data_IF_071882571272
#
_entry.id   IF_071882571272
#
_cell.length_a   1.000
_cell.length_b   1.000
_cell.length_c   1.000
_cell.angle_alpha   90.00
_cell.angle_beta   90.00
_cell.angle_gamma   90.00
#
_symmetry.space_group_name_H-M   'P 1'
#
loop_
_entity.id
_entity.type
_entity.pdbx_description
1 polymer ?
#
# COMPACT_ATOMS: atom_id res chain seq x y z
N UNK A 1 37.79 -88.39 -13.13
CA UNK A 1 37.55 -87.33 -12.72
C UNK A 1 36.64 -86.25 -12.99
N UNK A 2 35.72 -86.19 -12.90
CA UNK A 2 34.55 -85.31 -13.08
C UNK A 2 34.27 -84.08 -13.00
N UNK A 3 34.12 -83.21 -13.80
CA UNK A 3 34.09 -81.69 -13.67
C UNK A 3 33.14 -81.35 -13.88
N UNK A 4 31.65 -81.48 -13.14
CA UNK A 4 30.38 -80.92 -13.26
C UNK A 4 30.34 -79.75 -13.09
N UNK A 5 29.69 -79.45 -14.79
CA UNK A 5 29.72 -77.52 -15.48
C UNK A 5 28.07 -77.51 -14.25
N UNK A 6 27.93 -76.54 -13.48
CA UNK A 6 26.98 -75.32 -12.34
C UNK A 6 26.74 -74.27 -13.36
N UNK A 7 25.15 -74.73 -14.15
CA UNK A 7 24.76 -73.65 -14.73
C UNK A 7 24.30 -72.58 -14.13
N UNK A 8 24.34 -72.23 -13.92
CA UNK A 8 24.09 -70.67 -12.70
C UNK A 8 22.75 -69.89 -13.82
N UNK A 9 21.50 -70.53 -13.74
CA UNK A 9 20.37 -69.52 -14.17
C UNK A 9 20.27 -68.40 -13.55
N UNK A 10 21.19 -67.54 -14.51
CA UNK A 10 20.41 -66.04 -13.98
C UNK A 10 19.65 -65.18 -14.27
N UNK A 11 17.98 -65.12 -13.15
CA UNK A 11 16.95 -64.64 -12.98
C UNK A 11 17.12 -63.12 -13.59
N UNK A 12 16.18 -63.17 -15.11
CA UNK A 12 16.05 -61.46 -15.63
C UNK A 12 15.08 -60.93 -14.87
N UNK A 13 15.64 -60.42 -13.70
CA UNK A 13 14.60 -59.18 -13.03
C UNK A 13 14.36 -58.23 -14.05
N UNK A 14 13.27 -58.45 -14.80
CA UNK A 14 12.74 -57.31 -15.69
C UNK A 14 12.61 -56.01 -15.01
N UNK A 15 13.59 -55.41 -15.60
CA UNK A 15 13.58 -53.56 -15.61
C UNK A 15 12.19 -53.41 -15.60
N UNK A 16 11.51 -52.89 -14.99
CA UNK A 16 10.10 -51.93 -15.25
C UNK A 16 10.88 -50.34 -15.89
N UNK A 17 10.30 -50.17 -17.06
CA UNK A 17 10.32 -49.51 -17.69
C UNK A 17 8.98 -48.80 -17.76
N UNK A 18 9.20 -47.25 -17.85
CA UNK A 18 8.28 -46.03 -17.91
C UNK A 18 7.74 -46.10 -19.47
N UNK A 19 6.32 -46.46 -19.48
CA UNK A 19 6.32 -46.58 -20.45
C UNK A 19 5.87 -45.38 -21.46
N UNK A 20 6.17 -44.22 -22.64
CA UNK A 20 5.92 -43.32 -23.37
C UNK A 20 4.22 -42.64 -22.81
N UNK A 21 3.56 -43.56 -23.26
CA UNK A 21 1.88 -43.37 -22.91
C UNK A 21 1.95 -43.01 -21.14
N UNK A 22 2.04 -43.97 -20.60
CA UNK A 22 2.50 -43.22 -18.93
C UNK A 22 2.43 -41.58 -18.83
N UNK A 23 3.54 -41.13 -19.68
CA UNK A 23 4.15 -40.00 -19.76
C UNK A 23 3.22 -39.13 -20.19
N UNK A 24 2.34 -39.20 -21.28
CA UNK A 24 1.41 -38.47 -22.04
C UNK A 24 0.72 -38.25 -21.46
N UNK A 25 0.07 -39.23 -20.35
CA UNK A 25 -1.63 -39.45 -19.81
C UNK A 25 -0.83 -38.63 -18.68
N UNK A 26 0.15 -38.66 -17.45
CA UNK A 26 0.71 -37.73 -16.61
C UNK A 26 0.71 -35.98 -17.13
N UNK A 27 1.12 -36.13 -18.21
CA UNK A 27 1.05 -34.31 -18.66
C UNK A 27 0.31 -33.71 -19.15
N UNK A 28 -0.74 -34.77 -19.53
CA UNK A 28 -2.23 -34.25 -19.93
C UNK A 28 -3.15 -34.03 -18.60
N UNK A 29 -3.24 -34.51 -17.66
CA UNK A 29 -3.58 -34.42 -15.97
C UNK A 29 -3.23 -33.57 -15.57
N UNK A 30 -1.53 -33.31 -15.26
CA UNK A 30 -1.24 -31.88 -14.49
C UNK A 30 -1.34 -30.55 -15.70
N UNK A 31 -1.56 -30.73 -16.91
CA UNK A 31 -2.00 -29.76 -17.83
C UNK A 31 -3.60 -29.04 -17.05
N UNK A 32 -4.52 -30.26 -17.32
CA UNK A 32 -5.42 -29.60 -16.86
C UNK A 32 -5.86 -29.27 -15.35
N UNK A 33 -5.35 -29.91 -14.28
CA UNK A 33 -5.30 -29.93 -13.04
C UNK A 33 -4.67 -27.80 -12.64
N UNK A 34 -3.42 -27.72 -13.05
CA UNK A 34 -2.73 -26.43 -13.60
C UNK A 34 -4.06 -25.50 -14.17
N UNK A 35 -4.54 -25.50 -14.59
CA UNK A 35 -4.95 -25.48 -15.60
C UNK A 35 -6.30 -24.30 -14.50
N UNK A 36 -6.47 -24.64 -13.40
CA UNK A 36 -7.78 -24.36 -12.56
C UNK A 36 -6.79 -23.84 -11.22
N UNK A 37 -5.79 -24.31 -10.65
CA UNK A 37 -4.97 -24.63 -9.19
C UNK A 37 -3.93 -23.17 -9.19
N UNK A 38 -3.16 -23.05 -10.71
CA UNK A 38 -2.22 -21.73 -10.62
C UNK A 38 -3.45 -20.66 -10.61
N UNK A 39 -4.47 -20.26 -11.30
CA UNK A 39 -5.26 -18.74 -10.71
C UNK A 39 -5.87 -18.94 -9.64
N UNK A 40 -6.26 -19.78 -8.67
CA UNK A 40 -6.47 -19.91 -7.29
C UNK A 40 -5.33 -19.97 -6.68
N UNK A 41 -4.30 -20.17 -6.36
CA UNK A 41 -3.32 -19.93 -6.00
C UNK A 41 -2.77 -18.58 -6.27
N UNK A 42 -2.65 -17.88 -7.06
CA UNK A 42 -2.18 -16.70 -7.13
C UNK A 42 -3.00 -15.72 -6.73
N UNK A 43 -4.44 -15.98 -6.54
CA UNK A 43 -5.30 -15.15 -5.98
C UNK A 43 -4.83 -14.68 -4.43
N UNK A 44 -5.07 -16.11 -3.93
CA UNK A 44 -4.72 -16.74 -2.83
C UNK A 44 -3.47 -15.77 -2.09
N UNK A 45 -2.22 -16.14 -2.67
CA UNK A 45 -0.97 -15.32 -2.68
C UNK A 45 -0.68 -14.00 -2.52
N UNK A 46 -2.01 -12.89 -3.51
CA UNK A 46 -1.95 -12.00 -3.66
C UNK A 46 -3.12 -11.52 -2.12
N UNK A 47 -4.29 -12.32 -1.80
CA UNK A 47 -5.13 -12.11 -0.70
C UNK A 47 -4.29 -11.98 0.36
N UNK A 48 -2.86 -12.73 0.60
CA UNK A 48 -1.99 -12.70 1.81
C UNK A 48 -1.28 -11.44 1.83
N UNK A 49 -0.68 -11.42 0.91
CA UNK A 49 0.18 -9.83 0.34
C UNK A 49 -0.63 -8.65 0.86
N UNK A 50 -1.98 -8.82 0.43
CA UNK A 50 -2.83 -7.37 0.87
C UNK A 50 -3.15 -7.21 2.24
N UNK A 51 -3.66 -8.61 3.10
CA UNK A 51 -3.41 -8.57 4.56
C UNK A 51 -2.29 -8.25 5.22
N UNK A 52 -1.19 -8.61 4.48
CA UNK A 52 -0.01 -7.76 5.13
C UNK A 52 0.04 -7.00 4.94
N UNK A 53 0.00 -6.14 4.28
CA UNK A 53 -0.18 -4.54 3.51
C UNK A 53 -1.19 -3.47 4.49
N UNK A 54 -2.59 -3.92 4.79
CA UNK A 54 -3.59 -4.34 5.91
C UNK A 54 -3.17 -4.20 7.50
N UNK A 55 -1.52 -4.79 7.74
CA UNK A 55 -0.75 -5.28 9.27
C UNK A 55 -0.08 -3.92 9.28
N UNK A 56 0.24 -3.36 8.00
CA UNK A 56 0.87 -1.72 7.89
C UNK A 56 0.27 -1.01 8.75
N UNK A 57 -1.54 -0.73 8.55
CA UNK A 57 -2.34 0.38 8.88
C UNK A 57 -2.41 -0.18 10.70
N UNK A 58 -2.63 -1.74 10.76
CA UNK A 58 -2.26 -1.45 12.03
C UNK A 58 -1.53 -1.12 12.86
N UNK A 59 -0.17 -1.11 12.37
CA UNK A 59 1.03 -0.49 12.57
C UNK A 59 0.94 0.81 12.97
N UNK A 60 -0.10 1.71 11.73
CA UNK A 60 -0.34 2.71 11.59
C UNK A 60 -0.84 3.50 12.92
N UNK A 61 -2.00 2.69 13.07
CA UNK A 61 -3.35 2.96 14.33
C UNK A 61 -2.64 2.43 15.69
N UNK A 62 -1.65 1.92 16.08
CA UNK A 62 -1.15 1.36 17.28
C UNK A 62 -0.16 1.71 17.65
N UNK A 63 0.84 2.70 16.68
CA UNK A 63 1.88 4.17 16.50
C UNK A 63 1.61 5.63 17.25
N UNK A 64 0.06 5.97 16.38
CA UNK A 64 -0.64 6.85 16.71
C UNK A 64 -1.40 6.81 18.24
N UNK A 65 -2.42 5.55 18.18
CA UNK A 65 -2.64 5.43 19.44
C UNK A 65 -2.00 5.53 20.84
N UNK A 66 -0.92 4.93 20.69
CA UNK A 66 0.21 4.92 21.33
C UNK A 66 1.15 6.41 21.53
N UNK A 67 1.49 7.19 20.43
CA UNK A 67 2.02 8.95 20.51
C UNK A 67 0.63 9.52 21.42
N UNK A 68 -0.75 9.38 21.18
CA UNK A 68 -1.80 9.83 22.07
C UNK A 68 -1.75 9.84 23.72
N UNK A 69 -0.86 8.84 23.97
CA UNK A 69 -1.05 8.62 25.70
C UNK A 69 0.56 9.60 26.33
N UNK A 70 0.81 10.00 24.88
CA UNK A 70 2.61 10.36 25.17
C UNK A 70 2.24 11.95 25.00
N UNK A 71 1.21 12.15 23.79
CA UNK A 71 1.25 14.22 23.46
C UNK A 71 0.03 14.19 23.18
N UNK A 72 -0.91 15.23 22.64
CA UNK A 72 -1.97 15.79 21.88
C UNK A 72 -1.98 15.75 20.62
N UNK A 73 -2.77 15.29 20.26
CA UNK A 73 -3.09 14.82 18.53
C UNK A 73 -3.32 16.48 17.89
N UNK A 74 -3.68 17.32 18.48
CA UNK A 74 -4.29 18.68 18.21
C UNK A 74 -3.12 19.47 18.23
N UNK A 75 -1.37 18.98 19.25
CA UNK A 75 -0.31 19.64 19.37
C UNK A 75 0.09 20.10 17.92
N UNK A 76 -0.26 20.94 17.05
CA UNK A 76 -0.17 21.33 15.85
C UNK A 76 0.37 23.08 15.81
N UNK A 77 1.43 23.11 14.84
CA UNK A 77 1.40 24.76 14.65
C UNK A 77 1.09 25.41 14.07
N UNK A 78 0.02 26.18 14.29
CA UNK A 78 -0.82 26.97 13.54
C UNK A 78 -0.44 27.87 13.20
N UNK A 79 1.03 28.16 13.05
CA UNK A 79 1.44 29.41 12.31
C UNK A 79 1.67 29.04 10.59
N UNK A 80 1.74 27.51 10.49
CA UNK A 80 2.37 26.88 9.64
C UNK A 80 1.20 26.90 8.66
N UNK A 81 1.46 26.90 7.06
CA UNK A 81 0.55 26.92 6.33
C UNK A 81 0.98 25.85 5.16
N UNK A 82 -0.11 25.26 4.61
CA UNK A 82 -0.06 24.15 3.57
C UNK A 82 -1.02 25.08 2.29
N UNK A 83 -0.20 24.63 1.43
CA UNK A 83 -1.38 25.77 0.36
C UNK A 83 -1.91 27.27 0.52
N UNK A 84 -1.21 27.92 1.00
CA UNK A 84 -1.53 28.89 2.00
C UNK A 84 -3.04 29.13 2.72
N UNK A 85 -3.37 27.38 3.15
CA UNK A 85 -4.02 27.25 4.16
C UNK A 85 -3.32 27.45 5.32
N UNK A 86 -3.77 27.97 6.35
CA UNK A 86 -3.36 27.90 7.77
C UNK A 86 -3.96 26.26 8.24
N UNK A 87 -2.84 26.10 9.03
CA UNK A 87 -3.08 24.77 10.12
C UNK A 87 -4.35 25.22 11.31
N UNK A 88 -5.37 24.56 11.50
CA UNK A 88 -6.42 24.72 12.76
C UNK A 88 -6.67 23.39 13.57
N UNK A 89 -6.26 23.89 14.79
CA UNK A 89 -6.46 22.66 15.58
C UNK A 89 -8.31 22.40 15.84
N UNK A 90 -8.98 23.35 15.68
CA UNK A 90 -11.05 23.30 15.60
C UNK A 90 -10.83 22.58 14.41
N UNK A 91 -10.18 23.38 13.05
CA UNK A 91 -10.71 21.83 11.46
C UNK A 91 -10.13 20.95 11.88
N UNK A 92 -9.06 20.42 12.82
CA UNK A 92 -8.30 19.28 12.90
C UNK A 92 -9.42 18.20 13.55
N UNK A 93 -9.87 18.45 14.77
CA UNK A 93 -10.56 17.81 15.79
C UNK A 93 -11.58 17.61 15.27
N UNK A 94 -12.55 18.88 14.07
CA UNK A 94 -13.93 18.46 13.37
C UNK A 94 -13.16 17.27 12.62
N UNK A 95 -12.49 16.92 12.05
CA UNK A 95 -12.27 16.58 10.80
C UNK A 95 -12.29 15.04 11.47
N UNK A 96 -11.19 15.11 12.39
CA UNK A 96 -10.89 13.66 13.14
C UNK A 96 -12.54 13.08 13.79
N UNK A 97 -13.47 14.02 13.85
CA UNK A 97 -14.84 13.37 14.42
C UNK A 97 -15.87 13.27 13.17
N UNK A 98 -15.12 13.20 12.01
CA UNK A 98 -15.89 13.46 11.14
C UNK A 98 -16.08 11.81 10.09
N UNK A 99 -17.49 11.51 9.62
CA UNK A 99 -17.24 10.10 8.29
C UNK A 99 -15.91 10.48 7.14
N UNK A 100 -15.57 11.40 7.01
CA UNK A 100 -14.50 11.25 5.71
C UNK A 100 -13.23 11.39 6.90
N UNK A 101 -12.90 11.77 8.33
CA UNK A 101 -11.60 11.88 8.37
C UNK A 101 -10.69 12.84 8.03
N UNK A 102 -9.43 12.69 8.89
CA UNK A 102 -8.07 13.73 8.05
C UNK A 102 -7.27 12.75 7.25
N UNK A 103 -7.09 13.03 5.62
CA UNK A 103 -5.76 12.53 5.13
C UNK A 103 -4.36 12.91 5.70
N UNK A 104 -3.87 11.76 5.86
CA UNK A 104 -2.44 12.13 6.35
C UNK A 104 -1.62 12.25 4.85
N UNK A 105 -1.94 11.16 4.04
CA UNK A 105 -1.08 11.68 2.57
C UNK A 105 -1.84 10.53 1.54
N UNK A 106 -1.30 11.32 0.71
CA UNK A 106 -1.57 10.30 -0.53
C UNK A 106 -0.70 9.52 -1.62
N UNK A 107 -1.20 8.80 -1.78
CA UNK A 107 -0.21 7.81 -2.43
C UNK A 107 -0.74 7.47 -4.34
N UNK A 108 0.34 8.19 -5.05
CA UNK A 108 -0.16 8.21 -5.92
C UNK A 108 0.57 6.90 -6.72
N UNK A 109 -0.11 6.02 -7.49
CA UNK A 109 0.38 4.83 -8.59
C UNK A 109 0.00 4.57 -9.77
N UNK A 110 1.42 5.06 -10.40
CA UNK A 110 1.26 4.83 -11.50
C UNK A 110 1.78 3.21 -12.38
N UNK A 111 1.05 3.42 -13.77
CA UNK A 111 1.30 2.08 -14.48
C UNK A 111 2.29 1.93 -15.22
N UNK A 112 3.69 3.04 -15.07
CA UNK A 112 4.99 3.38 -15.62
C UNK A 112 6.06 3.94 -15.14
N UNK A 113 5.51 4.05 -13.61
CA UNK A 113 6.23 4.67 -12.93
C UNK A 113 6.11 4.38 -11.41
N UNK A 114 7.43 5.01 -10.60
CA UNK A 114 6.90 4.54 -8.93
C UNK A 114 6.05 5.40 -8.28
N UNK A 115 5.85 4.74 -7.07
CA UNK A 115 4.60 5.25 -6.54
C UNK A 115 5.15 6.60 -5.59
N UNK A 116 4.63 7.55 -5.81
CA UNK A 116 4.67 9.31 -5.64
C UNK A 116 3.55 9.21 -4.35
N UNK A 117 4.50 9.96 -3.26
CA UNK A 117 3.67 10.25 -2.32
C UNK A 117 3.63 11.71 -1.72
N UNK A 118 2.23 12.20 -1.50
CA UNK A 118 2.25 13.87 -2.03
C UNK A 118 1.78 14.14 -0.73
N UNK A 119 1.75 15.44 -0.30
CA UNK A 119 1.00 15.53 1.47
C UNK A 119 -0.40 16.16 1.37
N UNK A 120 -0.39 17.01 -0.05
CA UNK A 120 -1.77 17.73 -0.68
C UNK A 120 -2.02 17.04 -2.00
N UNK A 121 -3.12 17.48 -2.41
CA UNK A 121 -3.35 17.76 -4.04
C UNK A 121 -3.60 19.07 -4.71
N UNK A 122 -3.10 19.95 -5.22
CA UNK A 122 -3.56 20.96 -5.48
C UNK A 122 -4.35 20.59 -6.73
N UNK A 123 -5.64 21.10 -6.57
CA UNK A 123 -6.36 21.12 -7.53
C UNK A 123 -7.31 20.08 -8.39
N UNK A 124 -7.30 19.04 -7.55
CA UNK A 124 -8.03 18.17 -8.16
C UNK A 124 -9.02 17.68 -7.40
N UNK A 125 -8.90 17.54 -6.24
CA UNK A 125 -10.27 17.04 -5.36
C UNK A 125 -10.84 18.11 -4.87
N UNK A 126 -12.38 17.47 -4.28
CA UNK A 126 -12.98 18.85 -3.52
C UNK A 126 -12.61 18.38 -2.13
N UNK A 127 -11.98 17.47 -1.59
CA UNK A 127 -11.85 17.38 -0.14
C UNK A 127 -10.04 17.60 0.11
N UNK A 128 -10.96 19.18 0.88
CA UNK A 128 -9.75 19.56 2.25
C UNK A 128 -9.20 19.17 3.17
N UNK A 129 -9.43 17.93 3.43
CA UNK A 129 -9.21 17.76 4.88
C UNK A 129 -7.56 16.78 4.73
N UNK A 130 -6.74 17.30 4.92
CA UNK A 130 -5.58 16.79 4.42
C UNK A 130 -4.59 17.97 5.71
N UNK A 131 -3.55 16.70 6.21
CA UNK A 131 -2.84 16.94 6.77
C UNK A 131 -0.93 18.06 6.64
N UNK A 132 -1.14 18.72 5.26
CA UNK A 132 -0.02 19.05 4.90
C UNK A 132 0.71 19.78 5.81
N UNK A 133 1.71 20.32 6.11
CA UNK A 133 2.79 20.77 7.24
C UNK A 133 2.65 20.28 8.56
N UNK A 134 1.94 19.55 9.16
CA UNK A 134 2.43 18.81 10.29
C UNK A 134 3.13 17.64 10.36
N UNK A 135 3.25 16.92 9.46
CA UNK A 135 4.03 15.95 9.29
C UNK A 135 5.34 16.37 8.99
N UNK A 136 6.10 17.13 8.85
CA UNK A 136 7.33 18.13 8.83
C UNK A 136 7.37 18.67 9.91
N UNK A 137 7.42 18.70 10.74
CA UNK A 137 7.81 19.75 11.66
C UNK A 137 8.78 19.36 12.99
N UNK A 138 8.57 17.55 12.83
CA UNK A 138 8.80 16.63 14.25
C UNK A 138 7.65 16.68 14.87
N UNK A 139 7.40 16.12 16.24
CA UNK A 139 6.54 15.57 17.15
C UNK A 139 5.53 14.80 16.95
N UNK A 140 4.40 14.78 17.33
CA UNK A 140 3.41 13.23 17.53
C UNK A 140 3.26 12.90 16.12
N UNK A 141 3.03 13.63 14.96
CA UNK A 141 3.00 12.87 14.05
C UNK A 141 3.70 12.56 13.08
N UNK A 142 5.04 13.07 13.49
CA UNK A 142 6.54 12.49 12.30
C UNK A 142 7.02 11.48 13.57
N UNK A 143 7.02 11.19 14.43
CA UNK A 143 7.12 10.21 15.52
C UNK A 143 6.43 9.11 15.63
N UNK A 144 5.10 9.28 15.64
CA UNK A 144 3.90 8.33 14.96
C UNK A 144 3.92 7.51 13.68
N UNK A 145 4.69 8.26 12.48
CA UNK A 145 5.18 7.52 11.24
C UNK A 145 6.37 6.44 11.03
N UNK A 146 7.64 7.11 11.89
CA UNK A 146 8.82 6.30 12.51
C UNK A 146 8.30 5.31 12.98
N UNK A 147 7.53 4.98 13.75
CA UNK A 147 7.21 4.26 14.89
C UNK A 147 6.52 3.00 14.16
N UNK A 148 5.28 3.29 13.35
CA UNK A 148 4.75 2.47 12.08
C UNK A 148 5.79 2.03 11.40
N UNK A 149 6.59 2.35 10.79
CA UNK A 149 7.54 2.14 9.73
C UNK A 149 6.88 2.71 8.24
N UNK A 150 6.75 3.60 8.61
CA UNK A 150 6.17 5.15 7.54
C UNK A 150 7.41 6.15 7.63
N UNK A 151 8.76 6.15 8.12
CA UNK A 151 9.84 6.75 8.08
C UNK A 151 9.92 7.59 7.06
N UNK A 152 9.99 6.83 5.94
CA UNK A 152 10.25 6.84 4.39
C UNK A 152 9.50 7.97 3.94
N UNK A 153 8.30 7.73 4.13
CA UNK A 153 7.01 8.76 4.00
C UNK A 153 7.20 9.92 4.47
N UNK A 154 7.11 9.99 5.39
CA UNK A 154 7.64 11.13 6.64
C UNK A 154 8.70 12.12 6.32
N UNK A 155 9.67 11.55 5.45
CA UNK A 155 10.69 11.90 5.05
C UNK A 155 10.64 12.99 3.32
N UNK A 156 9.99 11.86 2.61
CA UNK A 156 9.13 12.44 1.41
C UNK A 156 8.59 13.34 1.54
N UNK A 157 7.31 12.98 2.31
CA UNK A 157 6.51 14.72 2.73
C UNK A 157 7.32 15.88 3.28
N UNK A 158 8.17 15.52 4.08
CA UNK A 158 8.90 17.14 4.73
C UNK A 158 9.85 17.16 3.26
N UNK A 159 10.45 16.75 2.45
CA UNK A 159 11.52 17.32 1.40
C UNK A 159 10.40 18.12 0.56
N UNK A 160 8.95 17.42 0.23
CA UNK A 160 8.37 17.82 -0.71
C UNK A 160 7.75 19.25 -0.30
N UNK A 161 7.32 19.38 1.30
CA UNK A 161 6.97 20.82 1.63
C UNK A 161 7.80 21.38 1.71
N UNK A 162 8.92 21.65 2.37
CA UNK A 162 10.29 22.22 2.52
C UNK A 162 10.86 22.73 1.57
N UNK A 163 10.77 22.14 0.26
CA UNK A 163 11.29 22.43 -1.37
C UNK A 163 10.84 23.39 -2.19
N UNK A 164 11.25 24.84 -2.38
CA UNK A 164 10.72 25.74 -3.25
C UNK A 164 10.98 25.31 -4.66
N UNK A 165 9.99 25.32 -5.62
CA UNK A 165 10.69 24.84 -6.95
C UNK A 165 10.81 23.76 -7.44
N UNK A 166 10.32 22.77 -6.92
CA UNK A 166 10.18 21.23 -7.50
C UNK A 166 11.62 20.88 -7.12
N UNK A 167 12.73 20.88 -7.44
CA UNK A 167 14.12 20.23 -7.24
C UNK A 167 14.12 19.59 -5.78
N UNK A 168 13.58 18.68 -5.71
CA UNK A 168 13.64 17.53 -4.36
C UNK A 168 14.64 16.57 -4.86
N UNK A 169 16.04 16.33 -3.63
CA UNK A 169 16.62 16.00 -4.03
C UNK A 169 16.34 14.52 -3.15
N UNK A 170 17.00 13.51 -3.40
CA UNK A 170 17.15 12.42 -2.64
C UNK A 170 17.44 12.18 -1.11
N UNK A 171 17.14 11.61 -0.47
CA UNK A 171 17.64 11.14 0.58
C UNK A 171 18.32 10.00 1.38
N UNK A 172 18.30 9.59 2.41
CA UNK A 172 18.99 8.27 3.04
C UNK A 172 17.97 7.05 2.72
N UNK A 173 16.69 7.83 3.23
CA UNK A 173 15.36 6.76 2.85
C UNK A 173 14.42 7.02 1.57
N UNK A 174 14.50 7.70 0.88
CA UNK A 174 13.65 7.85 -0.45
C UNK A 174 14.65 8.20 -1.37
N UNK A 175 14.58 7.94 -2.93
CA UNK A 175 14.92 8.49 -3.92
C UNK A 175 14.45 9.37 -4.41
N UNK A 176 14.55 10.37 -5.16
CA UNK A 176 14.24 11.83 -6.14
C UNK A 176 14.56 11.57 -7.59
N UNK A 177 13.45 11.96 -8.44
CA UNK A 177 14.23 12.36 -9.73
C UNK A 177 12.94 13.05 -10.23
N UNK A 178 13.29 13.43 -11.54
CA UNK A 178 12.69 14.01 -12.47
C UNK A 178 12.18 13.75 -14.06
N UNK A 179 11.18 13.44 -13.97
CA UNK A 179 10.82 12.81 -15.27
C UNK A 179 9.66 13.54 -16.14
N UNK A 180 10.03 13.33 -17.02
CA UNK A 180 9.29 13.92 -18.50
C UNK A 180 7.94 12.75 -19.44
N UNK A 181 6.57 13.41 -19.14
CA UNK A 181 5.53 12.69 -19.31
C UNK A 181 4.37 13.92 -19.77
N UNK A 182 3.74 13.03 -21.16
CA UNK A 182 3.25 14.03 -22.04
C UNK A 182 3.70 15.64 -21.92
N UNK A 183 4.87 15.76 -22.58
CA UNK A 183 5.78 16.95 -22.21
C UNK A 183 5.78 18.16 -21.31
N UNK A 184 5.27 17.51 -19.81
CA UNK A 184 5.22 18.11 -19.06
C UNK A 184 6.51 17.17 -17.47
N UNK A 185 7.26 17.91 -16.97
CA UNK A 185 8.01 17.78 -16.12
C UNK A 185 7.74 17.21 -14.60
N UNK A 186 7.52 16.28 -14.19
CA UNK A 186 6.82 15.97 -12.77
C UNK A 186 8.25 15.45 -12.16
N UNK A 187 7.92 15.73 -10.74
CA UNK A 187 8.67 15.36 -9.60
C UNK A 187 8.68 14.13 -8.96
N UNK A 188 9.24 13.03 -9.27
CA UNK A 188 8.83 11.51 -8.69
C UNK A 188 9.62 11.55 -6.81
N UNK A 189 8.96 11.11 -6.18
CA UNK A 189 9.50 10.79 -5.00
C UNK A 189 9.05 9.42 -4.46
N UNK A 190 9.87 8.19 -4.20
CA UNK A 190 9.83 7.22 -3.37
C UNK A 190 10.80 6.41 -2.54
N UNK A 191 9.93 5.82 -1.34
CA UNK A 191 10.87 4.96 -0.85
C UNK A 191 12.11 3.94 -1.66
N UNK A 192 13.20 4.14 -0.92
CA UNK A 192 14.31 3.29 -1.15
C UNK A 192 13.56 1.65 -1.65
N UNK A 193 12.88 1.15 -0.55
CA UNK A 193 12.36 0.06 -0.04
C UNK A 193 10.45 0.00 -0.26
N UNK A 194 10.11 -0.62 -0.72
CA UNK A 194 9.21 -1.01 -0.83
C UNK A 194 7.96 -0.97 0.38
N UNK A 195 7.56 -0.01 0.67
CA UNK A 195 6.27 0.19 1.96
C UNK A 195 5.37 -0.98 1.99
N UNK A 196 4.78 -1.12 1.23
CA UNK A 196 3.59 -2.19 0.53
C UNK A 196 3.96 -3.18 -0.54
N UNK A 197 3.55 -4.51 -0.64
CA UNK A 197 4.08 -5.57 -1.04
C UNK A 197 2.80 -6.44 -1.96
N UNK A 198 1.46 -5.95 -1.71
CA UNK A 198 0.68 -6.06 -2.98
C UNK A 198 0.81 -5.72 -4.17
N UNK A 199 -0.04 -6.35 -5.01
CA UNK A 199 0.03 -5.33 -6.18
C UNK A 199 -1.19 -4.06 -6.21
N UNK A 200 -2.17 -4.48 -5.20
CA UNK A 200 -2.97 -3.49 -5.05
C UNK A 200 -2.39 -1.83 -4.61
N UNK A 201 -1.78 -1.85 -3.87
CA UNK A 201 -1.12 -1.05 -3.14
C UNK A 201 0.51 -0.49 -3.80
N UNK A 202 1.20 -1.76 -4.94
CA UNK A 202 2.22 -1.29 -5.32
C UNK A 202 2.39 -1.34 -7.21
N UNK A 203 1.28 -0.96 -7.85
CA UNK A 203 0.65 -0.91 -8.53
C UNK A 203 0.31 -2.21 -9.81
N UNK A 204 -0.97 -2.02 -9.43
CA UNK A 204 -1.53 -3.15 -10.86
C UNK A 204 -1.89 -2.64 -11.99
N UNK A 205 -1.40 -3.67 -13.21
CA UNK A 205 -1.10 -3.59 -14.28
C UNK A 205 -2.98 -3.21 -14.81
N UNK A 206 -4.06 -4.48 -14.05
CA UNK A 206 -5.15 -4.22 -14.37
C UNK A 206 -6.09 -3.86 -13.17
N UNK A 207 -5.21 -2.71 -12.00
CA UNK A 207 -6.29 -2.04 -11.86
C UNK A 207 -6.99 -0.72 -12.48
N UNK A 208 -8.12 -0.92 -12.29
CA UNK A 208 -9.54 0.69 -12.55
C UNK A 208 -8.34 2.09 -12.50
N UNK A 209 -8.23 2.08 -13.87
CA UNK A 209 -8.14 3.26 -13.93
C UNK A 209 -9.23 4.34 -13.42
N UNK A 210 -8.31 5.18 -12.06
CA UNK A 210 -9.20 6.19 -11.31
C UNK A 210 -8.98 7.49 -12.03
N UNK A 211 -8.45 7.53 -12.78
CA UNK A 211 -7.84 9.26 -13.74
C UNK A 211 -7.47 8.90 -15.30
N UNK A 212 -8.42 8.77 -16.10
CA UNK A 212 -7.51 8.41 -17.12
C UNK A 212 -7.22 9.86 -17.86
N UNK A 213 -7.41 10.97 -17.27
CA UNK A 213 -6.85 12.16 -17.83
C UNK A 213 -5.29 12.62 -17.74
N UNK A 214 -4.28 11.84 -17.47
CA UNK A 214 -3.01 11.60 -17.22
C UNK A 214 -2.58 10.41 -16.72
N UNK A 215 -2.32 9.58 -17.65
CA UNK A 215 -1.09 8.51 -17.72
C UNK A 215 -1.46 6.81 -16.98
N UNK A 216 -3.45 6.75 -16.24
CA UNK A 216 -4.07 5.61 -15.89
C UNK A 216 -2.90 5.62 -14.17
N UNK A 217 -3.36 6.96 -13.44
CA UNK A 217 -3.02 6.98 -11.80
C UNK A 217 -4.32 6.45 -11.16
N UNK A 218 -3.63 5.78 -10.35
CA UNK A 218 -4.15 5.36 -9.02
C UNK A 218 -3.95 6.04 -7.45
N UNK A 219 -5.08 6.70 -7.00
CA UNK A 219 -4.78 7.75 -5.82
C UNK A 219 -5.29 7.10 -4.73
N UNK A 220 -4.72 7.00 -3.66
CA UNK A 220 -5.10 6.29 -2.40
C UNK A 220 -5.11 7.22 -1.46
N UNK A 221 -6.05 7.97 -0.75
CA UNK A 221 -5.88 8.71 0.36
C UNK A 221 -6.18 7.82 1.69
N UNK A 222 -4.68 8.13 2.53
CA UNK A 222 -4.56 7.40 3.68
C UNK A 222 -5.01 7.96 4.41
N UNK A 223 -6.34 7.85 5.43
CA UNK A 223 -6.83 8.47 6.46
C UNK A 223 -6.83 8.20 7.77
N UNK A 224 -7.29 9.48 8.61
CA UNK A 224 -7.78 8.48 10.28
C UNK A 224 -8.83 9.57 10.63
N UNK A 225 -9.57 8.86 11.72
CA UNK A 225 -10.68 9.38 12.71
C UNK A 225 -10.31 8.78 13.27
N UNK A 226 -11.24 9.73 14.59
CA UNK A 226 -11.90 8.59 16.29
C UNK A 226 -12.69 7.35 15.97
N UNK A 227 -11.87 6.53 16.35
CA UNK A 227 -13.05 5.70 16.35
C UNK A 227 -14.44 6.00 17.00
N UNK A 228 -15.30 5.12 15.92
CA UNK A 228 -16.73 5.61 15.65
C UNK A 228 -17.14 7.62 16.59
N UNK A 229 -15.85 8.43 15.58
CA UNK A 229 -15.95 9.86 15.02
C UNK A 229 -16.07 10.18 17.00
N UNK A 230 -15.57 9.45 17.59
CA UNK A 230 -16.14 10.19 19.05
C UNK A 230 -14.26 10.12 19.64
N UNK A 231 -13.99 12.06 19.96
CA UNK A 231 -12.95 12.33 20.66
C UNK A 231 -12.91 11.48 22.02
N UNK A 232 -13.54 11.05 22.83
CA UNK A 232 -13.49 10.43 23.67
C UNK A 232 -13.37 9.28 23.94
N UNK A 233 -12.86 8.19 22.60
CA UNK A 233 -12.39 6.88 22.21
C UNK A 233 -11.31 6.93 22.89
N UNK A 234 -10.45 7.86 22.25
CA UNK A 234 -9.17 8.47 22.89
C UNK A 234 -8.28 7.16 21.94
N UNK A 235 -9.22 6.51 20.73
CA UNK A 235 -8.45 5.67 19.85
C UNK A 235 -8.47 6.44 18.11
N UNK A 236 -7.25 6.54 17.40
CA UNK A 236 -7.47 6.96 15.67
C UNK A 236 -7.55 5.48 15.40
N UNK A 237 -8.39 5.23 14.38
CA UNK A 237 -8.53 4.15 13.14
C UNK A 237 -7.82 4.78 11.65
N UNK A 238 -7.33 4.06 11.07
CA UNK A 238 -6.78 4.41 10.15
C UNK A 238 -7.39 3.34 8.74
N UNK A 239 -7.83 4.61 7.94
CA UNK A 239 -8.41 3.20 6.70
C UNK A 239 -7.76 4.31 5.46
N UNK A 240 -7.88 3.15 3.84
CA UNK A 240 -6.84 3.46 2.56
C UNK A 240 -8.85 4.22 2.11
N UNK A 241 -8.70 5.32 1.42
CA UNK A 241 -10.07 5.98 0.20
C UNK A 241 -9.22 5.85 -0.73
N UNK A 242 -10.47 5.28 -1.75
CA UNK A 242 -9.44 5.65 -3.26
C UNK A 242 -10.22 7.23 -3.64
N UNK A 243 -9.54 8.21 -3.95
CA UNK A 243 -9.45 9.69 -4.55
C UNK A 243 -10.04 9.63 -5.28
N UNK A 244 -10.76 9.09 -6.53
CA UNK A 244 -11.96 9.21 -7.38
C UNK A 244 -12.08 7.57 -7.96
N UNK A 245 -13.50 7.67 -8.69
CA UNK A 245 -13.94 6.41 -9.22
C UNK A 245 -15.57 6.11 -8.33
N UNK A 246 -15.72 5.09 -8.37
CA UNK A 246 -17.27 4.09 -7.92
C UNK A 246 -17.30 4.58 -6.21
N UNK A 247 -16.09 3.69 -5.82
CA UNK A 247 -15.65 3.38 -4.42
C UNK A 247 -15.71 4.97 -3.83
N UNK A 248 -16.15 6.54 -4.53
CA UNK A 248 -14.77 7.47 -3.51
C UNK A 248 -16.37 7.70 -2.22
N UNK A 249 -15.60 7.64 -1.13
CA UNK A 249 -16.18 7.68 0.08
C UNK A 249 -16.13 6.86 0.71
N UNK A 250 -15.46 5.46 0.60
CA UNK A 250 -15.69 3.92 1.34
C UNK A 250 -14.18 3.90 1.12
N UNK A 251 -13.93 2.89 2.67
CA UNK A 251 -12.45 2.20 2.16
C UNK A 251 -12.12 1.33 1.42
N UNK A 252 -11.12 1.42 1.01
CA UNK A 252 -10.51 0.94 -0.46
C UNK A 252 -10.93 -0.68 -0.44
N UNK A 253 -11.49 -1.46 -1.20
CA UNK A 253 -11.90 -2.64 -0.56
C UNK A 253 -11.27 -3.84 -2.36
N UNK A 254 -10.26 -4.77 -2.40
CA UNK A 254 -10.00 -5.62 -3.26
C UNK A 254 -11.36 -6.48 -3.97
N UNK A 255 -10.70 -6.47 -5.44
CA UNK A 255 -11.94 -7.83 -5.82
C UNK A 255 -11.38 -8.97 -4.99
N UNK A 256 -10.42 -9.25 -4.18
CA UNK A 256 -10.15 -10.05 -3.41
C UNK A 256 -10.56 -10.12 -1.71
N UNK A 257 -11.75 -9.71 -1.82
CA UNK A 257 -12.63 -8.91 -0.95
C UNK A 257 -11.69 -8.59 0.44
N UNK A 258 -10.60 -7.68 0.60
CA UNK A 258 -10.04 -7.40 1.65
C UNK A 258 -10.28 -5.77 1.51
N UNK A 259 -10.28 -5.29 2.81
CA UNK A 259 -10.77 -4.34 3.06
C UNK A 259 -10.10 -3.82 3.80
N UNK A 260 -9.48 -2.47 3.24
CA UNK A 260 -8.14 -1.29 3.53
C UNK A 260 -8.86 -0.45 4.79
N UNK A 261 -8.74 -1.07 5.74
CA UNK A 261 -9.48 -0.47 6.97
C UNK A 261 -9.49 -0.96 8.50
N UNK A 262 -8.66 -0.44 9.51
CA UNK A 262 -9.01 -0.90 10.67
C UNK A 262 -9.83 -0.81 11.60
N UNK A 263 -10.71 -0.21 11.10
CA UNK A 263 -12.21 -0.28 11.76
C UNK A 263 -13.02 -0.89 11.06
N UNK A 264 -13.35 -2.44 10.97
CA UNK A 264 -14.38 -3.08 10.58
C UNK A 264 -15.44 -2.90 10.53
N UNK A 265 -16.53 -2.02 11.40
CA UNK A 265 -17.56 -1.27 10.75
C UNK A 265 -17.86 -0.42 9.18
N UNK A 266 -16.48 -0.02 8.86
CA UNK A 266 -16.24 0.73 7.58
C UNK A 266 -16.58 -0.35 6.33
N UNK A 267 -16.02 -1.70 6.55
CA UNK A 267 -15.79 -2.34 5.84
C UNK A 267 -17.19 -2.64 5.25
N UNK A 268 -18.47 -2.48 5.43
CA UNK A 268 -19.95 -2.70 5.64
C UNK A 268 -20.89 -1.88 5.20
#
# INVERSE_FOLDING_TARGET
>A
MLTKVLNKTTQNKRKAGFTIIELMVVIIVINLLSGVAVPKLTDYIEKTRQRIDLMKLYYLRDALNRALYEGDVLDIDESQKCDGVTNSKEKLSRWLASDSGVTLFIMELHNQLEANFQAKNNNRFTDVQNMCGILSGGGFWADAFKDAGFGAIADILYARDHTVGGKIKSGATYAAYEVTVDNKKWWRTHPREPLFISRALNGDLSAPITAVKIGGQNRYKFKIRWNNKNEKSHTLEVFIQIAQGADYGKPFTTPQGVCFSTEASLCH
#
